data_IF_662328566582
#
_entry.id   IF_662328566582
#
_cell.length_a   1.000
_cell.length_b   1.000
_cell.length_c   1.000
_cell.angle_alpha   90.00
_cell.angle_beta   90.00
_cell.angle_gamma   90.00
#
_symmetry.space_group_name_H-M   'P 1'
#
loop_
_entity.id
_entity.type
_entity.pdbx_description
1 polymer ?
#
# COMPACT_ATOMS: atom_id res chain seq x y z
N UNK A 1 13.42 7.40 12.41
CA UNK A 1 13.52 8.95 11.14
C UNK A 1 14.89 7.61 10.25
N UNK A 2 14.61 7.71 8.93
CA UNK A 2 15.62 7.39 8.18
C UNK A 2 16.32 8.11 7.67
N UNK A 3 17.29 8.21 7.50
CA UNK A 3 18.70 9.61 7.45
C UNK A 3 18.12 10.01 6.14
N UNK A 4 18.14 11.60 5.54
CA UNK A 4 17.75 12.22 4.79
C UNK A 4 18.55 11.90 3.38
N UNK A 5 19.67 11.38 3.10
CA UNK A 5 20.47 11.01 2.10
C UNK A 5 19.80 9.48 1.73
N UNK A 6 19.45 8.65 2.47
CA UNK A 6 18.92 7.53 2.13
C UNK A 6 17.52 7.78 1.49
N UNK A 7 16.58 8.33 2.02
CA UNK A 7 15.25 8.54 1.21
C UNK A 7 15.54 9.39 -0.14
N UNK A 8 17.02 10.18 -0.49
CA UNK A 8 17.33 11.02 -1.85
C UNK A 8 17.83 9.76 -2.84
N UNK A 9 18.44 8.54 -2.08
CA UNK A 9 18.96 7.93 -2.66
C UNK A 9 18.11 6.73 -3.11
N UNK A 10 16.94 6.56 -2.70
CA UNK A 10 15.65 5.77 -2.65
C UNK A 10 15.11 6.50 -4.07
N UNK A 11 15.09 8.15 -3.77
CA UNK A 11 13.82 8.48 -4.84
C UNK A 11 14.85 8.79 -6.37
N UNK A 12 15.77 8.94 -5.81
CA UNK A 12 17.21 8.61 -7.20
C UNK A 12 16.95 7.67 -7.97
N UNK A 13 17.17 6.71 -7.27
CA UNK A 13 17.37 5.16 -8.29
C UNK A 13 15.96 4.43 -8.81
N UNK A 14 14.75 5.39 -7.97
CA UNK A 14 13.32 4.68 -8.62
C UNK A 14 13.46 6.15 -9.78
N UNK A 15 13.50 7.32 -9.75
CA UNK A 15 13.56 8.05 -11.11
C UNK A 15 14.65 7.56 -12.39
N UNK A 16 15.54 6.81 -11.57
CA UNK A 16 16.67 6.31 -12.74
C UNK A 16 15.43 4.82 -13.71
N UNK A 17 14.86 4.25 -12.67
CA UNK A 17 13.69 2.79 -13.20
C UNK A 17 12.80 3.51 -13.91
N UNK A 18 12.22 4.63 -13.76
CA UNK A 18 11.14 5.53 -14.30
C UNK A 18 11.94 5.97 -16.00
N UNK A 19 12.91 6.77 -15.73
CA UNK A 19 13.43 7.20 -16.81
C UNK A 19 13.76 6.13 -17.66
N UNK A 20 14.12 4.84 -17.33
CA UNK A 20 14.79 3.70 -18.44
C UNK A 20 13.09 3.09 -19.10
N UNK A 21 11.85 3.20 -18.22
CA UNK A 21 10.98 2.90 -18.84
C UNK A 21 10.24 3.77 -19.95
N UNK A 22 10.33 4.66 -19.40
CA UNK A 22 10.11 5.80 -20.33
C UNK A 22 11.04 6.11 -21.39
N UNK A 23 12.00 6.33 -21.90
CA UNK A 23 12.85 5.86 -22.76
C UNK A 23 12.62 4.72 -23.83
N UNK A 24 11.83 3.39 -22.89
CA UNK A 24 11.68 2.44 -23.66
C UNK A 24 10.10 2.62 -24.48
N UNK A 25 9.80 3.09 -24.09
CA UNK A 25 7.79 3.48 -24.47
C UNK A 25 8.73 4.66 -25.66
N UNK A 26 9.08 5.76 -25.54
CA UNK A 26 8.99 6.10 -26.81
C UNK A 26 9.97 5.95 -27.83
N UNK A 27 11.19 4.98 -27.38
CA UNK A 27 11.65 4.44 -28.57
C UNK A 27 10.53 3.58 -29.73
N UNK A 28 9.78 2.94 -28.91
CA UNK A 28 8.32 2.47 -29.16
C UNK A 28 7.50 3.30 -29.83
N UNK A 29 7.27 4.28 -29.35
CA UNK A 29 5.88 4.98 -30.47
C UNK A 29 7.07 5.93 -31.15
N UNK A 30 8.21 6.24 -31.32
CA UNK A 30 8.79 6.50 -32.16
C UNK A 30 9.09 5.21 -33.43
N UNK A 31 9.17 4.46 -33.41
CA UNK A 31 9.19 3.59 -34.62
C UNK A 31 7.71 3.46 -34.93
N UNK A 32 6.55 3.29 -34.62
CA UNK A 32 5.54 3.42 -34.36
C UNK A 32 5.11 4.50 -35.54
N UNK A 33 5.41 5.72 -35.27
CA UNK A 33 5.61 6.94 -35.96
C UNK A 33 5.92 6.50 -37.38
N UNK A 34 7.65 6.80 -37.39
CA UNK A 34 8.06 5.90 -38.76
C UNK A 34 7.65 4.73 -39.52
N UNK A 35 6.95 3.93 -38.89
CA UNK A 35 5.70 2.85 -39.50
C UNK A 35 4.57 3.37 -40.36
N UNK A 36 4.01 4.66 -40.20
CA UNK A 36 2.77 4.97 -40.63
C UNK A 36 2.80 5.58 -41.98
N UNK A 37 3.54 5.00 -42.65
CA UNK A 37 4.00 5.22 -44.09
C UNK A 37 2.51 5.12 -44.82
N UNK A 38 1.65 5.79 -45.80
CA UNK A 38 0.44 5.41 -46.20
C UNK A 38 0.73 4.81 -47.84
N UNK A 39 -0.50 3.36 -47.79
CA UNK A 39 -0.40 2.56 -49.07
C UNK A 39 -1.52 2.49 -49.64
N UNK A 40 -2.93 3.51 -49.04
CA UNK A 40 -3.85 3.65 -49.85
C UNK A 40 -4.23 4.91 -50.12
N UNK A 41 -4.70 5.69 -50.93
CA UNK A 41 -5.19 7.25 -50.91
C UNK A 41 -6.97 6.94 -50.46
N UNK A 42 -7.79 6.16 -50.68
CA UNK A 42 -9.19 5.97 -50.45
C UNK A 42 -9.77 6.28 -49.22
N UNK A 43 -8.73 6.53 -47.88
CA UNK A 43 -9.37 6.95 -46.85
C UNK A 43 -8.74 7.90 -46.10
N UNK A 44 -8.54 9.28 -46.53
CA UNK A 44 -7.72 10.25 -46.17
C UNK A 44 -7.70 10.79 -45.09
N UNK A 45 -8.92 11.00 -44.60
CA UNK A 45 -9.86 11.48 -43.28
C UNK A 45 -9.31 10.49 -41.82
N UNK A 46 -9.45 9.31 -41.86
CA UNK A 46 -9.22 8.29 -41.13
C UNK A 46 -7.58 8.15 -41.10
N UNK A 47 -7.07 8.46 -41.83
CA UNK A 47 -5.47 8.30 -42.06
C UNK A 47 -4.93 9.38 -41.53
N UNK A 48 -5.39 10.56 -41.74
CA UNK A 48 -5.10 12.07 -40.64
C UNK A 48 -5.37 12.15 -39.50
N UNK A 49 -6.23 11.28 -38.95
CA UNK A 49 -6.68 11.09 -37.86
C UNK A 49 -5.65 10.40 -37.55
N UNK A 50 -5.01 9.02 -37.44
CA UNK A 50 -4.13 8.41 -36.77
C UNK A 50 -3.25 8.39 -36.98
N UNK A 51 -2.38 9.67 -38.17
CA UNK A 51 -1.60 10.52 -38.00
C UNK A 51 -1.89 10.91 -36.59
N UNK A 52 -2.13 12.26 -36.42
CA UNK A 52 -2.65 12.95 -35.38
C UNK A 52 -2.56 12.59 -34.16
N UNK A 53 -3.23 11.22 -33.52
CA UNK A 53 -3.10 10.34 -32.71
C UNK A 53 -1.75 10.55 -32.48
N UNK A 54 -1.23 9.51 -33.59
CA UNK A 54 0.50 8.93 -33.45
C UNK A 54 1.39 10.08 -32.93
N UNK A 55 0.97 10.99 -33.68
CA UNK A 55 1.98 11.99 -33.18
C UNK A 55 1.65 12.67 -31.75
N UNK A 56 0.65 13.24 -31.29
CA UNK A 56 0.89 13.45 -29.88
C UNK A 56 0.98 12.10 -28.92
N UNK A 57 0.50 10.57 -29.40
CA UNK A 57 0.98 9.96 -28.26
C UNK A 57 2.65 10.10 -28.35
N UNK A 58 3.78 10.10 -29.53
CA UNK A 58 4.59 10.14 -29.31
C UNK A 58 4.91 11.72 -28.57
N UNK A 59 4.58 13.00 -29.05
CA UNK A 59 4.69 13.94 -28.15
C UNK A 59 4.78 13.66 -26.83
N UNK A 60 3.40 13.33 -26.65
CA UNK A 60 3.32 13.24 -24.80
C UNK A 60 4.25 11.92 -24.73
N UNK A 61 4.77 10.92 -25.05
CA UNK A 61 6.18 10.00 -24.44
C UNK A 61 7.35 10.55 -24.70
N UNK A 62 7.63 11.79 -25.33
CA UNK A 62 9.10 12.72 -25.21
C UNK A 62 8.59 13.88 -23.69
N UNK A 63 7.37 14.32 -23.97
CA UNK A 63 6.92 15.41 -22.73
C UNK A 63 7.49 14.44 -20.88
N UNK A 64 7.25 13.15 -21.24
CA UNK A 64 6.88 11.76 -19.80
C UNK A 64 8.70 11.93 -20.20
N UNK A 65 9.42 11.16 -20.83
CA UNK A 65 10.63 10.87 -20.89
C UNK A 65 11.49 12.66 -20.43
N UNK A 66 11.60 13.30 -20.75
CA UNK A 66 11.48 15.03 -20.55
C UNK A 66 11.59 15.28 -18.83
N UNK A 67 10.44 14.92 -18.61
CA UNK A 67 10.08 15.05 -16.82
C UNK A 67 10.72 14.19 -16.15
N UNK A 68 11.06 12.88 -16.29
CA UNK A 68 11.92 11.99 -16.01
C UNK A 68 13.06 12.41 -15.83
N UNK A 69 13.42 12.90 -16.83
CA UNK A 69 15.28 13.08 -16.76
C UNK A 69 15.02 14.72 -15.90
N UNK A 70 14.65 15.52 -16.24
CA UNK A 70 14.37 16.43 -15.19
C UNK A 70 14.50 16.46 -13.87
N UNK A 71 13.44 15.33 -13.39
CA UNK A 71 13.56 14.83 -11.98
C UNK A 71 14.76 13.91 -11.42
N UNK A 72 15.67 13.15 -12.45
CA UNK A 72 16.94 12.73 -12.44
C UNK A 72 17.27 13.77 -12.06
N UNK A 73 18.09 14.58 -12.70
CA UNK A 73 19.45 15.45 -12.97
C UNK A 73 19.10 16.38 -11.63
N UNK A 74 17.41 16.90 -11.11
CA UNK A 74 17.72 17.76 -9.88
C UNK A 74 18.22 16.46 -8.68
N UNK A 75 17.76 15.29 -8.27
CA UNK A 75 18.03 14.63 -7.82
C UNK A 75 19.47 14.57 -7.46
N UNK A 76 20.40 14.56 -8.99
CA UNK A 76 21.73 14.47 -9.26
C UNK A 76 22.66 15.75 -8.95
N UNK A 77 22.02 16.73 -8.53
CA UNK A 77 22.32 18.19 -8.33
C UNK A 77 22.36 18.07 -6.91
N UNK A 78 21.22 17.66 -6.35
CA UNK A 78 20.99 17.74 -4.35
C UNK A 78 22.07 16.64 -3.76
N UNK A 79 22.22 15.09 -4.54
CA UNK A 79 23.11 14.61 -4.12
C UNK A 79 25.07 14.64 -4.25
N UNK A 80 25.19 15.74 -5.23
CA UNK A 80 26.29 15.74 -5.62
C UNK A 80 26.90 14.52 -6.39
N UNK A 81 26.41 14.32 -7.56
CA UNK A 81 26.83 13.06 -8.37
C UNK A 81 27.43 13.86 -9.71
N UNK A 82 28.42 13.25 -9.76
CA UNK A 82 29.03 13.96 -11.16
C UNK A 82 28.42 12.57 -12.53
N UNK A 83 28.32 11.68 -12.10
CA UNK A 83 28.07 10.53 -13.06
C UNK A 83 26.90 9.84 -12.50
N UNK A 84 25.81 9.92 -13.44
CA UNK A 84 24.45 9.32 -13.53
C UNK A 84 25.00 7.34 -13.34
N UNK A 85 24.15 6.99 -11.92
CA UNK A 85 24.39 5.67 -11.73
C UNK A 85 23.93 4.52 -13.47
N UNK A 86 24.95 3.60 -13.17
CA UNK A 86 24.73 2.68 -14.07
C UNK A 86 24.45 1.36 -13.24
N UNK A 87 23.50 0.50 -13.79
CA UNK A 87 23.09 -1.12 -13.75
C UNK A 87 24.22 -2.01 -13.22
N UNK A 88 25.25 -1.73 -13.41
CA UNK A 88 26.45 -2.48 -13.11
C UNK A 88 27.20 -1.90 -11.87
N UNK A 89 26.95 -1.18 -11.10
CA UNK A 89 27.42 -0.16 -10.55
C UNK A 89 26.99 -0.25 -8.91
N UNK A 90 28.07 -0.81 -7.59
CA UNK A 90 27.25 -1.40 -6.44
C UNK A 90 26.31 -0.68 -6.06
N UNK A 91 26.59 0.95 -5.66
CA UNK A 91 25.87 2.19 -5.24
C UNK A 91 24.25 1.94 -6.38
N UNK A 92 24.12 1.08 -6.90
CA UNK A 92 22.85 0.76 -8.01
C UNK A 92 22.18 -0.10 -7.06
N UNK A 93 22.99 -0.83 -6.83
CA UNK A 93 22.83 -2.38 -6.30
C UNK A 93 21.90 -1.98 -4.53
N UNK A 94 22.74 -1.08 -3.80
CA UNK A 94 22.74 -0.70 -2.26
C UNK A 94 21.11 -0.05 -2.76
N UNK A 95 21.11 0.75 -3.40
CA UNK A 95 19.75 1.52 -3.66
C UNK A 95 18.74 0.77 -3.95
N UNK A 96 18.87 -0.15 -4.53
CA UNK A 96 17.82 -0.92 -5.12
C UNK A 96 17.70 -2.03 -3.81
N UNK A 97 18.41 -2.53 -3.14
CA UNK A 97 17.97 -3.01 -1.47
C UNK A 97 17.18 -2.54 -0.10
N UNK A 98 17.87 -0.92 -0.19
CA UNK A 98 16.92 0.15 0.16
C UNK A 98 15.62 0.29 0.10
N UNK A 99 15.27 0.37 -1.43
CA UNK A 99 13.76 0.30 -2.20
C UNK A 99 13.30 -0.78 -1.32
N UNK A 100 13.67 -1.48 -1.82
CA UNK A 100 13.08 -3.32 -1.49
C UNK A 100 12.81 -3.46 -0.23
N UNK A 101 13.50 -3.44 0.84
CA UNK A 101 13.47 -3.06 2.38
C UNK A 101 12.49 -1.82 2.97
N UNK A 102 12.38 -1.21 1.99
CA UNK A 102 10.99 -0.61 2.52
C UNK A 102 9.96 -0.26 2.26
N UNK A 103 9.79 -1.10 0.74
CA UNK A 103 8.28 -1.07 0.39
C UNK A 103 8.07 -2.23 0.97
N UNK A 104 9.20 -3.66 1.36
CA UNK A 104 8.71 -4.73 2.39
C UNK A 104 7.66 -4.24 3.81
N UNK A 105 8.66 -3.23 4.22
CA UNK A 105 8.19 -2.63 5.56
C UNK A 105 7.18 -1.78 5.94
N UNK A 106 6.95 -1.43 4.59
CA UNK A 106 5.28 -0.67 4.21
C UNK A 106 4.64 -1.34 3.81
N UNK A 107 4.53 -2.85 3.50
CA UNK A 107 3.48 -3.65 3.04
C UNK A 107 3.73 -4.69 4.51
N UNK A 108 4.39 -4.62 5.02
CA UNK A 108 4.37 -5.40 6.30
C UNK A 108 3.43 -4.58 7.42
N UNK A 109 4.17 -2.61 7.68
CA UNK A 109 3.05 -1.42 8.18
C UNK A 109 1.34 -1.53 7.79
N UNK A 110 0.93 -1.94 6.80
CA UNK A 110 -0.15 -2.13 6.20
C UNK A 110 -1.32 -3.14 6.13
N UNK A 111 -0.59 -4.04 6.27
CA UNK A 111 -0.65 -5.44 6.63
C UNK A 111 -1.33 -5.92 8.36
N UNK A 112 -0.34 -5.25 9.25
CA UNK A 112 -0.26 -5.36 10.49
C UNK A 112 -1.31 -3.94 11.31
N UNK A 113 -1.74 -2.45 10.20
CA UNK A 113 -2.88 -1.53 10.28
C UNK A 113 -3.89 -2.70 10.09
N UNK A 114 -4.14 -3.40 8.99
CA UNK A 114 -5.42 -4.29 8.61
C UNK A 114 -5.64 -5.19 9.58
N UNK A 115 -4.72 -5.82 10.30
CA UNK A 115 -5.56 -6.85 11.27
C UNK A 115 -5.65 -6.19 12.08
N UNK A 116 -4.86 -4.98 12.66
CA UNK A 116 -5.36 -4.64 14.17
C UNK A 116 -6.77 -3.86 14.02
N UNK A 117 -7.19 -2.96 13.01
CA UNK A 117 -8.33 -2.73 12.64
C UNK A 117 -9.71 -4.00 12.85
N UNK A 118 -8.83 -5.18 11.99
CA UNK A 118 -10.23 -6.30 12.32
C UNK A 118 -10.21 -6.85 13.41
N UNK A 119 -9.75 -6.68 14.36
CA UNK A 119 -9.48 -7.30 15.65
C UNK A 119 -10.09 -6.29 16.53
N UNK A 120 -10.17 -4.47 16.02
CA UNK A 120 -10.93 -3.90 16.70
C UNK A 120 -12.18 -3.86 16.27
N UNK A 121 -12.80 -4.18 15.18
CA UNK A 121 -14.20 -4.98 15.20
C UNK A 121 -14.65 -5.98 15.39
N UNK A 122 -13.79 -7.05 15.63
CA UNK A 122 -14.18 -8.07 15.94
C UNK A 122 -14.75 -7.67 17.77
N UNK A 123 -14.12 -6.91 18.60
CA UNK A 123 -13.92 -6.85 20.08
C UNK A 123 -15.18 -5.74 19.61
N UNK A 124 -15.89 -4.90 18.63
CA UNK A 124 -17.01 -4.29 18.82
C UNK A 124 -18.38 -5.50 18.53
N UNK A 125 -18.04 -6.75 17.58
CA UNK A 125 -18.86 -7.55 17.62
C UNK A 125 -19.07 -8.13 19.00
N UNK A 126 -18.37 -8.49 19.69
CA UNK A 126 -18.18 -9.14 20.87
C UNK A 126 -18.55 -8.48 21.55
N UNK A 127 -19.32 -7.16 21.81
CA UNK A 127 -19.69 -6.55 23.26
C UNK A 127 -21.72 -6.64 22.83
N UNK A 128 -22.03 -6.88 24.59
CA UNK A 128 -23.21 -7.60 24.80
C UNK A 128 -23.86 -6.18 24.26
N UNK A 129 -25.20 -5.78 23.38
CA UNK A 129 -25.84 -4.85 23.39
C UNK A 129 -26.22 -4.54 21.80
N UNK A 130 -25.73 -4.70 20.83
CA UNK A 130 -25.21 -4.76 19.22
C UNK A 130 -26.49 -4.55 18.67
N UNK A 131 -27.82 -3.46 18.43
CA UNK A 131 -28.39 -3.75 17.61
C UNK A 131 -28.84 -3.86 16.76
N UNK A 132 -29.75 -4.80 15.97
CA UNK A 132 -29.19 -5.76 14.72
C UNK A 132 -28.67 -4.88 13.78
N UNK A 133 -28.98 -3.60 12.89
CA UNK A 133 -28.30 -2.73 12.14
C UNK A 133 -26.81 -2.35 12.02
N UNK A 134 -26.52 -2.23 13.72
CA UNK A 134 -24.87 -2.25 13.79
C UNK A 134 -24.17 -3.23 13.61
N UNK A 135 -24.90 -4.43 14.11
CA UNK A 135 -24.35 -5.58 13.85
C UNK A 135 -24.24 -6.27 12.38
N UNK A 136 -25.05 -5.95 11.53
CA UNK A 136 -24.92 -5.62 9.89
C UNK A 136 -23.77 -4.97 9.35
N UNK A 137 -23.46 -3.73 10.16
CA UNK A 137 -22.47 -3.09 9.61
C UNK A 137 -21.02 -3.39 10.16
N UNK A 138 -21.30 -4.07 11.32
CA UNK A 138 -19.85 -4.70 11.76
C UNK A 138 -19.63 -5.92 10.90
N UNK A 139 -20.23 -6.96 10.31
CA UNK A 139 -20.52 -8.10 9.76
C UNK A 139 -19.84 -7.36 8.17
N UNK A 140 -20.27 -6.50 7.90
CA UNK A 140 -19.54 -5.87 6.60
C UNK A 140 -18.17 -5.29 6.50
N UNK A 141 -18.20 -5.04 7.46
CA UNK A 141 -16.73 -4.23 7.75
C UNK A 141 -15.44 -5.21 7.89
N UNK A 142 -15.81 -6.10 8.72
CA UNK A 142 -14.95 -7.52 8.38
C UNK A 142 -15.08 -8.42 7.47
N UNK A 143 -15.84 -8.32 6.43
CA UNK A 143 -15.56 -8.82 5.28
C UNK A 143 -15.20 -8.10 4.26
N UNK A 144 -15.25 -6.51 4.22
CA UNK A 144 -14.36 -6.49 3.32
C UNK A 144 -12.78 -6.14 4.06
N UNK A 145 -12.36 -6.11 5.37
CA UNK A 145 -11.22 -5.81 6.12
C UNK A 145 -10.59 -7.23 5.77
N UNK A 146 -11.23 -8.54 5.38
CA UNK A 146 -10.57 -9.69 5.19
C UNK A 146 -10.23 -9.58 3.95
N UNK A 147 -11.02 -9.35 2.52
CA UNK A 147 -10.66 -9.00 1.14
C UNK A 147 -9.23 -7.82 1.50
N UNK A 148 -9.41 -7.13 2.53
CA UNK A 148 -7.95 -6.24 2.30
C UNK A 148 -7.01 -6.93 2.86
N UNK A 149 -7.14 -7.31 4.01
CA UNK A 149 -5.89 -8.71 4.56
C UNK A 149 -5.64 -9.61 3.19
N UNK A 150 -6.57 -10.35 2.80
CA UNK A 150 -5.89 -11.31 1.78
C UNK A 150 -5.02 -10.35 0.69
N UNK A 151 -5.57 -9.74 0.01
CA UNK A 151 -4.87 -8.80 -1.01
C UNK A 151 -3.50 -8.41 -0.36
N UNK A 152 -3.70 -7.50 0.85
CA UNK A 152 -2.48 -7.23 1.31
C UNK A 152 -1.22 -8.40 1.78
N UNK A 153 -1.61 -8.98 2.42
CA UNK A 153 -1.04 -10.65 2.47
C UNK A 153 -0.64 -11.21 0.76
N UNK A 154 -0.90 -10.96 -0.20
CA UNK A 154 0.02 -11.42 -1.55
C UNK A 154 0.79 -10.22 -2.09
N UNK A 155 0.46 -9.40 -1.29
CA UNK A 155 1.56 -7.70 -1.49
C UNK A 155 2.63 -8.51 -0.76
N UNK A 156 2.47 -8.54 0.71
CA UNK A 156 3.63 -8.67 1.34
C UNK A 156 4.13 -10.11 1.29
N UNK A 157 3.82 -11.58 0.17
CA UNK A 157 4.82 -12.52 0.24
C UNK A 157 5.29 -11.55 -1.40
N UNK A 158 4.79 -11.14 -2.11
CA UNK A 158 5.09 -10.73 -3.50
C UNK A 158 6.61 -10.20 -2.58
N UNK A 159 6.69 -8.80 -1.75
CA UNK A 159 7.33 -8.07 -1.10
C UNK A 159 8.90 -8.98 -0.77
N UNK A 160 8.54 -9.97 -0.06
CA UNK A 160 9.12 -11.55 1.03
C UNK A 160 10.07 -11.88 0.03
N UNK A 161 9.54 -12.28 -0.92
CA UNK A 161 10.40 -13.35 -2.03
C UNK A 161 11.46 -12.11 -2.96
N UNK A 162 11.07 -10.83 -2.55
CA UNK A 162 11.99 -9.90 -3.19
C UNK A 162 12.92 -9.37 -2.57
N UNK A 163 12.84 -9.76 -1.20
CA UNK A 163 14.13 -9.38 -0.12
C UNK A 163 15.47 -10.28 -0.59
N UNK A 164 16.41 -9.47 -0.21
CA UNK A 164 17.49 -10.71 -0.32
C UNK A 164 18.57 -10.67 1.10
N UNK A 165 18.36 -12.32 1.56
CA UNK A 165 17.26 -13.38 1.92
C UNK A 165 16.42 -13.10 1.88
N UNK A 166 15.89 -13.80 1.09
CA UNK A 166 13.79 -14.18 0.79
C UNK A 166 13.41 -13.83 2.08
N UNK A 167 12.27 -13.58 2.46
CA UNK A 167 11.38 -13.41 3.70
C UNK A 167 10.80 -14.80 3.65
N UNK A 168 10.30 -14.83 5.39
CA UNK A 168 9.37 -16.47 5.63
C UNK A 168 8.09 -15.33 4.88
N UNK A 169 7.30 -17.08 4.10
CA UNK A 169 6.16 -16.39 3.36
C UNK A 169 4.85 -16.82 4.57
N UNK A 170 4.08 -15.70 4.63
CA UNK A 170 2.49 -15.64 4.99
C UNK A 170 1.53 -16.26 4.68
N UNK A 171 0.69 -16.88 5.28
CA UNK A 171 -0.27 -17.93 4.82
C UNK A 171 -1.48 -17.65 5.63
N UNK A 172 -2.92 -17.53 5.05
CA UNK A 172 -3.88 -17.07 5.86
C UNK A 172 -4.55 -17.29 7.10
N UNK A 173 -4.15 -18.71 7.41
CA UNK A 173 -4.13 -19.55 8.59
C UNK A 173 -3.47 -19.10 9.61
N UNK A 174 -2.37 -18.37 9.76
CA UNK A 174 -1.72 -17.70 11.06
C UNK A 174 -1.73 -16.73 10.82
N UNK A 175 -1.90 -15.90 10.08
CA UNK A 175 -2.28 -14.68 10.09
C UNK A 175 -3.99 -14.58 11.15
N UNK A 176 -5.10 -15.04 10.47
CA UNK A 176 -5.92 -15.50 11.71
C UNK A 176 -5.53 -16.19 13.43
N UNK A 177 -4.78 -17.11 13.44
CA UNK A 177 -4.35 -17.85 14.38
C UNK A 177 -3.39 -16.71 15.69
N UNK A 178 -2.56 -15.82 14.58
CA UNK A 178 -1.76 -14.61 15.40
C UNK A 178 -3.15 -13.42 16.15
N UNK A 179 -4.02 -13.31 15.10
CA UNK A 179 -4.94 -11.95 15.21
C UNK A 179 -5.91 -12.97 16.65
N UNK A 180 -6.36 -13.79 16.09
CA UNK A 180 -6.95 -14.66 17.33
C UNK A 180 -6.14 -14.53 18.62
N UNK A 181 -4.98 -15.20 19.01
CA UNK A 181 -4.28 -15.17 19.66
C UNK A 181 -4.04 -13.07 20.49
N UNK A 182 -4.07 -12.16 19.86
CA UNK A 182 -3.90 -11.47 20.19
C UNK A 182 -5.05 -10.61 20.78
N UNK A 183 -6.17 -10.79 19.88
CA UNK A 183 -8.02 -10.91 20.55
C UNK A 183 -7.82 -11.51 21.81
N UNK A 184 -7.40 -12.38 22.24
CA UNK A 184 -7.37 -13.01 23.43
C UNK A 184 -6.79 -13.15 24.69
N UNK A 185 -5.60 -12.14 23.99
CA UNK A 185 -4.49 -11.89 25.31
C UNK A 185 -5.35 -10.23 25.53
N UNK A 186 -5.28 -9.42 24.46
CA UNK A 186 -6.59 -7.97 24.88
C UNK A 186 -7.29 -8.23 25.37
N UNK A 187 -8.17 -8.80 25.27
CA UNK A 187 -9.45 -9.29 25.95
C UNK A 187 -9.17 -9.38 27.93
N UNK A 188 -8.15 -10.38 27.97
CA UNK A 188 -7.54 -10.81 28.89
C UNK A 188 -7.10 -9.71 29.78
N UNK A 189 -5.98 -8.72 29.15
CA UNK A 189 -5.53 -7.62 29.57
C UNK A 189 -6.42 -6.70 29.93
N UNK A 190 -7.72 -5.88 29.33
CA UNK A 190 -8.67 -5.22 29.59
C UNK A 190 -9.31 -6.18 30.19
N UNK A 191 -9.78 -7.12 30.80
CA UNK A 191 -10.39 -7.89 31.64
C UNK A 191 -9.40 -7.89 33.27
N UNK A 192 -8.47 -7.61 33.54
CA UNK A 192 -7.67 -8.20 34.06
C UNK A 192 -7.66 -6.80 35.32
N UNK A 193 -8.35 -5.93 35.37
CA UNK A 193 -8.96 -5.32 36.47
C UNK A 193 -10.34 -4.61 36.50
N UNK A 194 -11.41 -5.65 36.08
CA UNK A 194 -12.69 -4.88 35.98
C UNK A 194 -13.75 -6.21 36.73
N UNK A 195 -13.13 -7.23 36.88
CA UNK A 195 -13.92 -8.19 37.20
C UNK A 195 -14.15 -8.08 38.95
N UNK A 196 -12.72 -6.95 39.77
CA UNK A 196 -13.10 -6.78 41.19
C UNK A 196 -13.63 -5.66 41.70
N UNK A 197 -14.68 -5.05 40.19
CA UNK A 197 -15.39 -3.69 40.57
C UNK A 197 -16.82 -4.07 41.20
N UNK A 198 -17.18 -2.93 41.73
CA UNK A 198 -18.54 -3.40 42.66
C UNK A 198 -19.52 -3.62 41.92
N UNK A 199 -19.45 -2.65 40.48
CA UNK A 199 -20.36 -2.43 39.75
C UNK A 199 -20.47 -3.21 38.53
N UNK A 200 -19.73 -4.04 39.02
CA UNK A 200 -19.79 -5.43 37.86
C UNK A 200 -20.35 -6.85 38.47
N UNK A 201 -21.04 -6.53 39.85
CA UNK A 201 -21.14 -7.56 40.50
C UNK A 201 -23.23 -6.91 40.34
N UNK A 202 -24.02 -8.07 40.25
CA UNK A 202 -25.43 -8.02 40.04
C UNK A 202 -25.65 -7.12 40.52
N UNK A 203 -25.80 -7.13 41.65
CA UNK A 203 -25.98 -6.45 42.81
C UNK A 203 -25.69 -4.71 42.22
N UNK A 204 -24.87 -4.55 42.09
CA UNK A 204 -24.40 -3.12 41.81
C UNK A 204 -24.92 -2.56 40.52
N UNK A 205 -24.72 -3.69 39.32
CA UNK A 205 -25.62 -3.25 38.16
C UNK A 205 -26.75 -3.02 38.56
N UNK A 206 -27.56 -3.21 39.44
CA UNK A 206 -29.08 -3.45 40.06
C UNK A 206 -28.83 -1.65 40.50
N UNK A 207 -28.19 -1.37 41.23
CA UNK A 207 -28.21 -0.33 41.78
C UNK A 207 -27.86 1.23 41.17
N UNK A 208 -26.99 0.96 40.07
CA UNK A 208 -26.88 2.08 38.67
C UNK A 208 -27.91 2.14 37.85
N UNK A 209 -28.36 0.73 37.77
CA UNK A 209 -29.71 0.66 36.66
C UNK A 209 -30.96 1.45 37.98
N UNK A 210 -31.55 1.54 39.47
CA UNK A 210 -31.95 2.34 39.88
C UNK A 210 -31.74 3.79 40.44
N UNK A 211 -30.52 4.02 40.52
CA UNK A 211 -29.45 5.65 40.33
C UNK A 211 -30.13 6.41 39.02
N UNK A 212 -29.78 6.06 37.59
CA UNK A 212 -30.43 6.32 36.53
C UNK A 212 -32.12 6.65 36.30
N UNK A 213 -32.92 5.68 36.76
CA UNK A 213 -34.09 5.51 36.86
C UNK A 213 -34.23 7.01 37.92
N UNK A 214 -33.94 7.01 39.12
CA UNK A 214 -34.22 8.12 39.83
C UNK A 214 -33.64 9.72 39.36
N UNK A 215 -32.86 9.54 38.09
CA UNK A 215 -32.40 10.78 37.50
C UNK A 215 -32.93 11.57 36.21
N UNK A 216 -33.89 9.99 35.72
CA UNK A 216 -34.78 10.46 35.01
C UNK A 216 -35.90 10.54 35.00
N UNK A 217 -36.60 11.47 35.97
CA UNK A 217 -37.83 11.72 35.69
C UNK A 217 -38.28 13.64 36.05
#
# INVERSE_FOLDING_TARGET
MEPLNETLQMEYWQALVNLKVSKKDLDLKSVLWDVTTPSDPKDYATYMCKIRKAETACQHAIEMYNKDLHIAQDLESKLNIDSCWMPKQPKWHDAACLVTKRTFQHVLDHLEALVITWIFELLKMNHVGTRYKMWKHIVKALQVCSSAICIALEQYNTAAHAMDPPCCILKWDKVVEYAFITEFNLLRDAQQDMSQQPWVTLAGCSTVDHYFKLLGA
#
